data_IF_242215301834
#
_entry.id   IF_242215301834
#
_cell.length_a   1.000
_cell.length_b   1.000
_cell.length_c   1.000
_cell.angle_alpha   90.00
_cell.angle_beta   90.00
_cell.angle_gamma   90.00
#
_symmetry.space_group_name_H-M   'P 1'
#
loop_
_entity.id
_entity.type
_entity.pdbx_description
1 polymer ?
#
# COMPACT_ATOMS: atom_id res chain seq x y z
N UNK A 1 11.52 8.11 13.24
CA UNK A 1 12.46 9.29 12.96
C UNK A 1 10.46 10.60 13.32
N UNK A 2 10.53 11.74 13.85
CA UNK A 2 9.75 12.05 14.38
C UNK A 2 8.55 12.15 13.28
N UNK A 3 8.63 11.95 11.79
CA UNK A 3 8.04 12.36 10.48
C UNK A 3 7.15 10.72 10.65
N UNK A 4 8.34 9.76 10.87
CA UNK A 4 7.23 8.54 10.59
C UNK A 4 6.36 8.42 11.91
N UNK A 5 6.71 8.71 13.24
CA UNK A 5 5.53 8.44 14.42
C UNK A 5 4.25 9.66 14.09
N UNK A 6 4.74 11.26 13.67
CA UNK A 6 3.97 12.04 13.36
C UNK A 6 2.68 11.07 11.79
N UNK A 7 3.17 10.64 11.12
CA UNK A 7 2.38 9.97 9.74
C UNK A 7 1.72 8.79 10.93
N UNK A 8 2.75 7.83 11.26
CA UNK A 8 1.51 6.63 12.01
C UNK A 8 0.54 7.27 12.69
N UNK A 9 0.63 8.42 13.58
CA UNK A 9 -0.17 8.70 15.05
C UNK A 9 -1.95 9.21 13.34
N UNK A 10 -1.40 9.73 12.51
CA UNK A 10 -2.44 10.31 11.66
C UNK A 10 -3.28 9.30 11.12
N UNK A 11 -2.33 8.29 10.55
CA UNK A 11 -3.03 7.00 9.87
C UNK A 11 -4.14 6.42 11.13
N UNK A 12 -3.56 6.40 12.33
CA UNK A 12 -4.28 5.64 13.57
C UNK A 12 -5.99 6.42 13.33
N UNK A 13 -5.15 7.91 13.84
CA UNK A 13 -6.64 8.92 13.33
C UNK A 13 -7.67 8.84 12.38
N UNK A 14 -7.19 8.57 11.51
CA UNK A 14 -7.86 8.50 10.12
C UNK A 14 -8.65 6.85 9.90
N UNK A 15 -7.91 6.12 10.59
CA UNK A 15 -8.53 4.20 10.87
C UNK A 15 -9.85 4.84 11.65
N UNK A 16 -9.75 5.16 12.99
CA UNK A 16 -10.61 5.76 13.84
C UNK A 16 -11.96 6.12 13.28
N UNK A 17 -12.21 7.41 12.49
CA UNK A 17 -12.88 8.36 12.11
C UNK A 17 -13.31 7.79 11.00
N UNK A 18 -12.89 6.95 9.86
CA UNK A 18 -12.76 6.66 8.72
C UNK A 18 -13.34 5.42 8.03
N UNK A 19 -12.50 4.43 8.89
CA UNK A 19 -12.41 3.19 8.62
C UNK A 19 -14.16 2.43 8.59
N UNK A 20 -14.73 2.11 7.80
CA UNK A 20 -16.11 1.31 8.46
C UNK A 20 -15.49 -0.36 7.50
N UNK A 21 -14.92 -0.68 7.28
CA UNK A 21 -14.60 -2.19 6.95
C UNK A 21 -15.84 -2.65 5.85
N UNK A 22 -16.39 -1.90 4.83
CA UNK A 22 -16.75 -2.17 3.65
C UNK A 22 -16.17 -1.98 2.22
N UNK A 23 -15.56 -3.61 1.88
CA UNK A 23 -14.84 -3.50 0.68
C UNK A 23 -15.39 -3.18 -0.77
N UNK A 24 -16.45 -2.50 -0.50
CA UNK A 24 -17.62 -1.49 -1.79
C UNK A 24 -17.30 -0.41 -1.44
N UNK A 25 -17.02 0.35 -0.08
CA UNK A 25 -16.42 1.41 0.37
C UNK A 25 -16.17 2.62 -0.62
N UNK A 26 -16.84 3.76 -0.91
CA UNK A 26 -16.21 4.76 -1.28
C UNK A 26 -15.01 5.89 -0.77
N UNK A 27 -14.96 5.21 0.50
CA UNK A 27 -13.95 6.58 0.94
C UNK A 27 -12.42 5.53 0.88
N UNK A 28 -11.60 6.82 0.38
CA UNK A 28 -10.02 5.86 -0.16
C UNK A 28 -9.61 5.53 1.41
N UNK A 29 -9.73 5.91 2.28
CA UNK A 29 -8.62 5.77 3.12
C UNK A 29 -8.97 4.16 3.68
N UNK A 30 -10.28 4.24 3.95
CA UNK A 30 -10.96 2.13 4.20
C UNK A 30 -10.22 1.66 3.31
N UNK A 31 -10.90 1.97 1.76
CA UNK A 31 -10.25 1.10 0.76
C UNK A 31 -9.04 0.75 0.94
N UNK A 32 -8.14 2.56 1.09
CA UNK A 32 -7.02 1.53 0.97
C UNK A 32 -5.99 0.79 2.14
N UNK A 33 -6.71 1.30 3.05
CA UNK A 33 -6.47 -0.09 4.53
C UNK A 33 -7.26 -1.42 4.18
N UNK A 34 -8.01 -1.56 3.55
CA UNK A 34 -8.28 -3.01 3.13
C UNK A 34 -7.50 -3.57 2.22
N UNK A 35 -6.98 -2.66 1.02
CA UNK A 35 -5.72 -3.15 0.12
C UNK A 35 -4.32 -3.60 0.98
N UNK A 36 -4.06 -2.60 2.33
CA UNK A 36 -2.74 -2.67 2.77
C UNK A 36 -3.21 -3.99 3.22
N UNK A 37 -4.09 -4.48 4.15
CA UNK A 37 -4.21 -5.31 5.09
C UNK A 37 -4.08 -6.82 4.23
N UNK A 38 -4.93 -6.84 3.07
CA UNK A 38 -4.48 -8.11 2.25
C UNK A 38 -3.48 -8.14 1.85
N UNK A 39 -1.97 -6.80 1.06
CA UNK A 39 -1.34 -7.06 0.36
C UNK A 39 0.15 -7.16 0.88
N UNK A 40 0.06 -6.81 2.02
CA UNK A 40 0.94 -6.82 3.30
C UNK A 40 0.85 -7.98 4.70
N UNK A 41 -0.13 -8.60 4.80
CA UNK A 41 -0.90 -9.64 5.67
C UNK A 41 -0.90 -9.19 7.39
N UNK A 42 -1.28 -8.08 7.05
CA UNK A 42 -1.83 -7.55 8.59
C UNK A 42 -3.09 -6.75 8.76
N UNK A 43 -3.45 -6.63 9.74
CA UNK A 43 -4.43 -6.17 10.19
C UNK A 43 -4.32 -4.68 11.62
N UNK A 44 -5.05 -3.45 10.76
CA UNK A 44 -4.96 -2.43 11.60
C UNK A 44 -3.59 -1.74 11.26
N UNK A 45 -3.41 -0.39 12.28
CA UNK A 45 -2.49 0.12 12.04
C UNK A 45 -1.06 -0.64 12.85
N UNK A 46 -1.55 -0.36 14.12
CA UNK A 46 -0.82 -1.21 14.91
C UNK A 46 -1.04 -2.91 15.31
N UNK A 47 -2.65 -3.18 15.27
CA UNK A 47 -2.73 -4.54 15.15
C UNK A 47 -4.43 -4.40 15.12
N UNK A 48 -5.11 -5.00 15.76
CA UNK A 48 -6.77 -5.25 15.33
C UNK A 48 -7.54 -4.80 16.34
N UNK A 49 -7.16 -4.34 17.58
CA UNK A 49 -7.11 -3.72 18.62
C UNK A 49 -8.01 -2.09 18.03
N UNK A 50 -6.87 -1.64 17.27
CA UNK A 50 -7.60 -0.48 16.68
C UNK A 50 -8.51 -0.16 16.04
N UNK A 51 -9.32 -1.43 15.86
CA UNK A 51 -10.68 -1.11 15.39
C UNK A 51 -11.33 -0.60 16.20
N UNK A 52 -11.36 -1.25 17.57
CA UNK A 52 -12.23 -0.45 18.67
C UNK A 52 -12.39 0.96 19.00
N UNK A 53 -11.32 1.36 18.57
CA UNK A 53 -11.70 2.78 17.97
C UNK A 53 -12.41 3.08 17.03
N UNK A 54 -12.64 2.68 15.99
CA UNK A 54 -12.82 2.76 15.03
C UNK A 54 -14.39 3.29 14.47
N UNK A 55 -15.00 4.15 14.66
CA UNK A 55 -16.51 4.17 15.11
C UNK A 55 -17.90 3.56 14.03
N UNK A 56 -17.49 4.19 12.74
CA UNK A 56 -18.16 3.57 11.35
C UNK A 56 -17.84 2.24 11.31
N UNK A 57 -16.58 1.91 11.70
CA UNK A 57 -16.32 0.18 11.72
C UNK A 57 -17.46 -0.64 12.93
N UNK A 58 -17.86 -0.08 13.81
CA UNK A 58 -18.25 -0.30 15.29
C UNK A 58 -19.64 -0.32 14.71
N UNK A 59 -20.14 0.36 14.02
CA UNK A 59 -21.49 0.87 13.79
C UNK A 59 -22.13 -0.02 12.65
N UNK A 60 -21.21 -0.20 11.54
CA UNK A 60 -21.68 -1.36 10.39
C UNK A 60 -20.93 -2.69 10.30
N UNK A 61 -20.46 -2.82 11.18
CA UNK A 61 -19.75 -4.44 11.82
C UNK A 61 -21.09 -5.59 11.96
N UNK A 62 -20.88 -6.38 11.73
CA UNK A 62 -21.71 -7.45 12.61
C UNK A 62 -21.41 -7.42 14.11
N UNK A 63 -22.38 -8.03 15.04
CA UNK A 63 -21.79 -7.71 16.38
C UNK A 63 -21.21 -8.62 16.47
N UNK A 64 -20.67 -9.67 15.87
CA UNK A 64 -19.86 -11.11 16.26
C UNK A 64 -18.64 -10.89 15.96
N UNK A 65 -18.18 -9.84 14.65
CA UNK A 65 -17.51 -9.64 14.03
C UNK A 65 -16.16 -9.06 14.86
N UNK A 66 -15.02 -9.49 15.11
CA UNK A 66 -13.41 -8.59 16.00
C UNK A 66 -12.79 -8.08 15.03
N UNK A 67 -12.96 -8.39 13.97
CA UNK A 67 -11.95 -7.71 12.50
C UNK A 67 -12.35 -7.98 11.56
N UNK A 68 -11.93 -6.74 10.51
CA UNK A 68 -12.46 -6.68 9.49
C UNK A 68 -12.11 -8.01 8.28
N UNK A 69 -13.32 -8.18 7.21
CA UNK A 69 -12.78 -9.19 6.56
C UNK A 69 -11.37 -9.32 5.90
N UNK A 70 -10.94 -8.21 5.32
CA UNK A 70 -9.44 -8.19 4.92
C UNK A 70 -8.34 -8.43 6.05
N UNK A 71 -8.55 -8.07 7.26
CA UNK A 71 -7.57 -8.92 8.28
C UNK A 71 -7.64 -10.65 8.17
N UNK A 72 -8.16 -11.37 7.09
CA UNK A 72 -8.45 -12.96 7.54
C UNK A 72 -7.26 -13.49 6.25
N UNK A 73 -6.84 -14.99 6.32
CA UNK A 73 -5.99 -15.24 4.87
C UNK A 73 -6.67 -15.93 4.01
N UNK A 74 -6.09 -15.55 3.08
CA UNK A 74 -6.89 -15.95 2.51
C UNK A 74 -6.20 -16.70 0.69
N UNK A 75 -5.97 -17.87 0.37
CA UNK A 75 -5.38 -18.70 -0.41
C UNK A 75 -5.29 -18.18 -1.51
N UNK A 76 -6.43 -17.20 -2.00
CA UNK A 76 -5.71 -16.36 -3.55
C UNK A 76 -5.73 -15.10 -3.80
N UNK A 77 -5.34 -14.29 -3.09
CA UNK A 77 -5.31 -13.06 -2.77
C UNK A 77 -4.81 -12.15 -4.12
N UNK A 78 -4.07 -12.94 -4.77
CA UNK A 78 -4.37 -12.38 -6.78
C UNK A 78 -5.74 -11.52 -7.12
N UNK A 79 -6.44 -13.04 -6.96
CA UNK A 79 -7.98 -12.17 -6.95
C UNK A 79 -8.79 -11.04 -6.65
N UNK A 80 -8.33 -10.73 -5.26
CA UNK A 80 -9.34 -9.64 -4.79
C UNK A 80 -8.65 -8.21 -5.84
N UNK A 81 -7.64 -7.66 -6.29
CA UNK A 81 -7.70 -6.96 -7.17
C UNK A 81 -8.61 -7.09 -8.87
N UNK A 82 -9.00 -7.87 -8.96
CA UNK A 82 -9.75 -8.55 -10.33
C UNK A 82 -11.38 -8.65 -9.28
N UNK A 83 -12.33 -9.16 -8.55
CA UNK A 83 -13.08 -9.18 -8.07
C UNK A 83 -13.27 -9.85 -6.80
N UNK A 84 -13.54 -8.86 -6.05
CA UNK A 84 -13.65 -8.99 -4.38
C UNK A 84 -14.83 -10.14 -3.58
N UNK A 85 -15.84 -10.32 -4.93
CA UNK A 85 -16.01 -11.94 -4.29
C UNK A 85 -15.46 -13.29 -4.69
N UNK A 86 -14.31 -12.86 -5.52
CA UNK A 86 -14.05 -14.15 -6.13
C UNK A 86 -12.99 -14.85 -4.97
N UNK A 87 -12.72 -13.89 -4.15
CA UNK A 87 -11.89 -14.43 -2.64
C UNK A 87 -12.64 -15.43 -1.95
N UNK A 88 -11.43 -16.64 -2.00
CA UNK A 88 -11.96 -17.80 -1.20
C UNK A 88 -11.33 -17.64 0.20
N UNK A 89 -11.99 -17.89 1.15
CA UNK A 89 -11.26 -17.42 2.70
C UNK A 89 -11.42 -19.04 3.19
N UNK A 90 -10.07 -19.00 3.94
CA UNK A 90 -9.74 -20.67 3.82
C UNK A 90 -11.14 -21.34 5.34
N UNK A 91 -10.69 -20.15 6.20
CA UNK A 91 -12.42 -20.64 7.73
C UNK A 91 -12.77 -19.52 7.04
N UNK A 92 -14.36 -19.72 7.13
CA UNK A 92 -15.38 -18.56 7.53
C UNK A 92 -15.51 -18.40 9.13
N UNK A 93 -15.11 -18.36 10.06
CA UNK A 93 -15.12 -18.30 11.01
C UNK A 93 -13.76 -16.80 11.56
N UNK A 94 -13.06 -16.86 10.49
CA UNK A 94 -11.78 -15.94 11.21
C UNK A 94 -12.19 -14.48 11.14
N UNK A 95 -13.14 -13.68 11.26
CA UNK A 95 -13.60 -12.66 11.25
C UNK A 95 -14.58 -12.68 13.26
N UNK A 96 -15.06 -13.38 13.42
CA UNK A 96 -15.61 -13.55 14.55
C UNK A 96 -14.35 -14.01 15.38
N UNK A 97 -13.80 -15.19 15.58
CA UNK A 97 -12.54 -15.91 16.07
C UNK A 97 -11.31 -16.16 15.44
N UNK A 98 -10.52 -14.51 15.77
CA UNK A 98 -9.34 -14.92 14.78
C UNK A 98 -8.38 -15.41 15.73
N UNK A 99 -7.52 -16.26 14.80
CA UNK A 99 -6.27 -16.96 15.35
C UNK A 99 -4.85 -16.65 14.33
N UNK A 100 -4.07 -16.79 15.19
CA UNK A 100 -2.66 -16.96 14.09
C UNK A 100 -2.47 -17.62 12.68
N UNK A 101 -3.27 -18.90 12.64
CA UNK A 101 -3.61 -19.96 11.51
C UNK A 101 -4.66 -18.99 10.84
N UNK A 102 -5.68 -18.56 10.89
CA UNK A 102 -6.68 -17.92 9.76
C UNK A 102 -6.69 -16.30 9.74
N UNK A 103 -6.12 -15.63 10.34
CA UNK A 103 -5.81 -14.32 10.32
C UNK A 103 -4.37 -14.20 10.65
N UNK A 104 -4.48 -12.58 10.42
CA UNK A 104 -3.34 -11.39 10.54
C UNK A 104 -3.24 -10.54 11.38
N UNK A 105 -4.26 -10.98 12.47
CA UNK A 105 -4.73 -10.08 13.55
C UNK A 105 -3.90 -9.18 14.66
N UNK A 106 -2.98 -10.05 15.04
CA UNK A 106 -1.83 -9.40 15.62
C UNK A 106 -0.59 -8.47 14.88
N UNK A 107 -0.37 -8.87 13.71
CA UNK A 107 0.65 -8.00 12.69
C UNK A 107 -0.14 -6.89 12.07
N UNK A 108 0.48 -5.64 12.73
CA UNK A 108 -0.23 -4.27 12.72
C UNK A 108 0.72 -3.74 10.73
N UNK A 109 0.00 -3.27 10.20
CA UNK A 109 -0.07 -3.09 8.76
C UNK A 109 1.04 -1.40 8.84
N UNK A 110 1.28 -1.03 9.89
CA UNK A 110 2.59 -0.21 9.70
C UNK A 110 3.89 -0.62 9.63
N UNK A 111 4.21 -1.69 10.68
CA UNK A 111 5.34 -2.52 10.53
C UNK A 111 5.43 -3.11 9.61
N UNK A 112 4.52 -4.19 9.29
CA UNK A 112 4.57 -5.06 7.92
C UNK A 112 5.06 -4.10 6.73
N UNK A 113 4.50 -3.04 6.40
CA UNK A 113 4.60 -2.13 5.34
C UNK A 113 6.09 -1.61 5.21
N UNK A 114 6.67 -0.99 6.52
CA UNK A 114 8.17 -0.46 6.84
C UNK A 114 8.78 -1.29 6.71
N UNK A 115 8.54 -2.70 6.71
CA UNK A 115 9.46 -4.03 6.52
C UNK A 115 9.83 -4.18 5.36
N UNK A 116 8.78 -3.97 4.34
CA UNK A 116 8.62 -4.29 2.79
C UNK A 116 9.32 -3.34 2.25
N UNK A 117 8.99 -1.73 2.49
CA UNK A 117 9.93 -1.12 2.18
C UNK A 117 11.30 -1.13 1.93
N UNK A 118 11.36 -1.80 3.84
CA UNK A 118 12.95 -1.91 3.60
C UNK A 118 13.62 -2.59 2.74
N UNK A 119 13.08 -3.50 2.85
CA UNK A 119 13.45 -5.39 2.14
C UNK A 119 13.37 -4.63 0.37
N UNK A 120 12.93 -3.89 -0.35
CA UNK A 120 12.75 -3.32 -1.45
C UNK A 120 13.58 -2.19 -1.62
N UNK A 121 13.97 -1.56 -0.93
CA UNK A 121 14.67 -0.41 -0.79
C UNK A 121 15.79 -0.32 -1.64
N UNK A 122 16.76 -1.49 -1.57
CA UNK A 122 17.90 -1.47 -2.60
C UNK A 122 17.03 -1.79 -4.15
N UNK A 123 15.95 -2.23 -4.35
CA UNK A 123 15.93 -2.57 -6.00
C UNK A 123 15.49 -1.41 -6.59
N UNK A 124 15.31 -0.63 -5.85
CA UNK A 124 13.93 1.07 -5.76
C UNK A 124 15.34 1.90 -6.44
N UNK A 125 16.38 1.86 -5.75
CA UNK A 125 17.69 2.69 -5.38
C UNK A 125 18.35 2.25 -6.77
N UNK A 126 18.27 1.07 -7.22
CA UNK A 126 19.32 0.50 -8.42
C UNK A 126 18.10 0.97 -9.71
N UNK A 127 16.85 0.91 -9.83
CA UNK A 127 16.46 1.18 -10.94
C UNK A 127 16.66 2.92 -10.79
N UNK A 128 16.53 3.88 -9.85
CA UNK A 128 16.92 4.70 -9.73
C UNK A 128 18.28 5.76 -10.71
N UNK A 129 19.19 4.83 -9.85
CA UNK A 129 20.58 4.94 -10.54
C UNK A 129 20.36 4.78 -12.16
N UNK A 130 19.93 3.43 -12.39
CA UNK A 130 19.56 3.44 -14.04
C UNK A 130 19.23 4.24 -14.52
N UNK A 131 18.14 5.05 -14.88
CA UNK A 131 17.58 5.89 -14.88
C UNK A 131 18.06 6.94 -14.89
N UNK A 132 18.41 7.58 -13.64
CA UNK A 132 20.06 8.73 -13.74
C UNK A 132 20.98 8.94 -14.65
N UNK A 133 21.57 7.50 -15.17
CA UNK A 133 22.18 6.77 -16.02
C UNK A 133 21.86 7.77 -17.61
N UNK A 134 20.92 6.84 -18.11
CA UNK A 134 20.01 7.03 -19.37
C UNK A 134 19.99 8.85 -19.19
N UNK A 135 18.89 9.57 -17.94
CA UNK A 135 18.89 11.30 -17.91
C UNK A 135 20.41 11.39 -18.58
N UNK A 136 21.58 11.17 -17.97
CA UNK A 136 22.85 12.01 -18.14
C UNK A 136 22.81 11.78 -19.56
N UNK A 137 22.55 10.63 -20.22
CA UNK A 137 23.35 10.44 -21.70
C UNK A 137 22.53 11.04 -22.71
N UNK A 138 21.00 11.75 -22.42
CA UNK A 138 20.13 11.66 -22.95
C UNK A 138 20.37 13.56 -23.09
N UNK A 139 20.71 13.79 -22.13
CA UNK A 139 21.51 15.50 -22.11
C UNK A 139 22.64 15.51 -22.76
N UNK A 140 23.71 14.72 -22.64
CA UNK A 140 25.09 14.56 -23.42
C UNK A 140 24.76 14.80 -25.04
N UNK A 141 23.58 13.30 -25.25
CA UNK A 141 23.36 13.59 -26.82
C UNK A 141 22.30 14.69 -27.25
N UNK A 142 21.44 15.71 -26.22
CA UNK A 142 20.60 16.74 -26.57
C UNK A 142 21.68 17.63 -27.28
N UNK A 143 22.83 17.68 -25.88
CA UNK A 143 23.95 18.76 -26.59
C UNK A 143 25.08 18.46 -27.84
N UNK A 144 24.82 17.14 -27.95
CA UNK A 144 26.09 17.09 -29.07
C UNK A 144 24.79 17.35 -30.49
N UNK A 145 23.53 16.73 -30.38
CA UNK A 145 23.15 17.16 -31.41
C UNK A 145 22.30 18.91 -31.88
N UNK A 146 22.59 19.88 -30.80
CA UNK A 146 22.30 21.11 -31.07
C UNK A 146 23.37 21.36 -31.29
N UNK A 147 24.81 21.12 -31.56
CA UNK A 147 26.23 21.59 -31.55
C UNK A 147 26.32 20.95 -33.04
N UNK A 148 25.69 19.89 -33.30
CA UNK A 148 26.37 19.43 -35.15
C UNK A 148 24.83 20.05 -36.31
N UNK A 149 23.73 20.41 -35.72
CA UNK A 149 22.86 21.14 -36.33
C UNK A 149 23.37 22.67 -36.79
N UNK A 150 23.98 23.53 -35.42
CA UNK A 150 24.08 24.72 -35.49
C UNK A 150 25.48 25.15 -36.38
N UNK A 151 26.42 24.01 -36.49
CA UNK A 151 27.64 23.98 -37.44
C UNK A 151 27.15 23.65 -39.09
N UNK A 152 26.10 23.06 -39.06
CA UNK A 152 25.57 22.78 -40.45
C UNK A 152 24.77 23.97 -40.92
N UNK A 153 24.00 25.14 -39.99
CA UNK A 153 23.59 26.32 -40.49
C UNK A 153 24.66 27.18 -40.42
N UNK A 154 25.62 26.69 -40.32
CA UNK A 154 27.04 27.81 -40.42
C UNK A 154 27.19 27.67 -41.46
N UNK A 155 28.01 26.83 -41.94
CA UNK A 155 28.65 26.05 -43.76
C UNK A 155 27.48 26.37 -44.57
N UNK A 156 26.19 26.71 -44.70
CA UNK A 156 25.09 26.87 -45.78
C UNK A 156 24.69 28.58 -45.75
N UNK A 157 25.90 28.78 -44.91
CA UNK A 157 25.45 30.59 -44.78
C UNK A 157 26.96 31.11 -45.05
N UNK A 158 27.76 30.34 -45.53
CA UNK A 158 29.10 30.63 -46.33
C UNK A 158 29.07 30.22 -48.06
#
# INVERSE_FOLDING_TARGET
TKVTEDLKAFLKSRLSAQYDGDVKTGDPFSLGLDVAQLQFECCGIDNYMDFLSATRWQDKKNTSDIIPLTCCKFTNKESFYKDVNSLNMDDTSCQTSPSDENSNFRKGCWNAILEYANDKAIYVIAIGVAIGVVEVLCVVVAVCLIQAVRKSDEEESQ
#
